data_IF_754695534272
#
_entry.id   IF_754695534272
#
_cell.length_a   1.000
_cell.length_b   1.000
_cell.length_c   1.000
_cell.angle_alpha   90.00
_cell.angle_beta   90.00
_cell.angle_gamma   90.00
#
_symmetry.space_group_name_H-M   'P 1'
#
loop_
_entity.id
_entity.type
_entity.pdbx_description
1 polymer ?
#
# COMPACT_ATOMS: atom_id res chain seq x y z
N UNK A 1 -6.15 -24.04 -6.62
CA UNK A 1 -4.79 -23.54 -6.53
C UNK A 1 -4.28 -23.15 -5.02
N UNK A 2 -3.24 -23.65 -4.34
CA UNK A 2 -3.18 -23.57 -2.96
C UNK A 2 -3.22 -22.26 -2.89
N UNK A 3 -3.80 -21.73 -2.05
CA UNK A 3 -3.80 -20.17 -0.82
C UNK A 3 -2.74 -20.48 -0.12
N UNK A 4 -1.93 -19.27 -0.59
CA UNK A 4 -0.32 -18.84 0.16
C UNK A 4 -0.73 -17.83 1.39
N UNK A 5 -1.44 -18.20 2.50
CA UNK A 5 -1.45 -16.94 3.79
C UNK A 5 -0.37 -16.07 3.71
N UNK A 6 -0.81 -15.35 3.58
CA UNK A 6 0.45 -13.83 3.80
C UNK A 6 0.30 -13.49 4.95
N UNK A 7 1.48 -13.77 5.95
CA UNK A 7 1.24 -12.98 6.89
C UNK A 7 1.29 -12.10 7.76
N UNK A 8 0.26 -12.02 8.49
CA UNK A 8 -0.19 -10.35 9.06
C UNK A 8 0.83 -9.27 9.89
N UNK A 9 1.51 -9.69 9.90
CA UNK A 9 2.75 -9.44 10.64
C UNK A 9 3.74 -8.56 9.76
N UNK A 10 4.25 -6.94 9.50
CA UNK A 10 5.12 -7.09 8.75
C UNK A 10 6.45 -7.76 8.72
N UNK A 11 7.02 -8.12 9.83
CA UNK A 11 8.42 -8.81 9.97
C UNK A 11 8.09 -10.06 9.49
N UNK A 12 7.23 -10.66 9.47
CA UNK A 12 7.10 -12.50 9.23
C UNK A 12 6.98 -12.05 7.78
N UNK A 13 6.02 -11.24 7.41
CA UNK A 13 5.92 -10.64 5.89
C UNK A 13 7.00 -10.81 4.99
N UNK A 14 7.80 -9.56 5.47
CA UNK A 14 8.91 -8.84 5.21
C UNK A 14 10.41 -10.60 4.60
N UNK A 15 9.99 -10.99 5.56
CA UNK A 15 11.15 -12.34 5.61
C UNK A 15 10.41 -13.63 4.16
N UNK A 16 9.06 -13.42 3.92
CA UNK A 16 8.41 -14.42 3.30
C UNK A 16 8.59 -13.89 2.02
N UNK A 17 8.71 -12.49 1.70
CA UNK A 17 8.53 -12.31 0.37
C UNK A 17 9.98 -12.59 -0.50
N UNK A 18 9.69 -13.16 -1.77
CA UNK A 18 10.90 -13.63 -2.73
C UNK A 18 11.77 -12.80 -2.75
N UNK A 19 13.65 -13.61 -2.76
CA UNK A 19 14.58 -12.67 -2.75
C UNK A 19 14.74 -12.11 -4.21
N UNK A 20 13.71 -12.50 -5.20
CA UNK A 20 14.67 -11.60 -6.22
C UNK A 20 13.75 -10.19 -6.31
N UNK A 21 12.46 -10.28 -5.51
CA UNK A 21 12.13 -9.00 -5.05
C UNK A 21 12.53 -7.95 -4.36
N UNK A 22 13.20 -8.71 -3.34
CA UNK A 22 14.09 -7.87 -1.98
C UNK A 22 15.74 -7.71 -2.69
N UNK A 23 15.59 -8.03 -3.69
CA UNK A 23 17.01 -7.51 -4.71
C UNK A 23 16.94 -6.60 -5.22
N UNK A 24 15.50 -5.54 -5.64
CA UNK A 24 15.22 -4.77 -6.48
C UNK A 24 15.77 -3.40 -5.63
N UNK A 25 16.10 -2.47 -6.24
CA UNK A 25 16.89 -1.41 -5.24
C UNK A 25 15.75 -0.61 -5.05
N UNK A 26 14.15 -0.25 -5.16
CA UNK A 26 13.32 0.11 -4.63
C UNK A 26 12.66 -0.57 -2.88
N UNK A 27 13.48 -1.90 -3.20
CA UNK A 27 12.86 -2.65 -1.83
C UNK A 27 13.99 -1.87 -0.42
N UNK A 28 15.06 -1.07 -0.84
CA UNK A 28 15.90 0.05 0.39
C UNK A 28 14.75 0.46 0.53
N UNK A 29 13.50 1.11 -0.30
CA UNK A 29 12.25 2.14 0.41
C UNK A 29 11.71 1.76 1.34
N UNK A 30 11.43 2.21 2.46
CA UNK A 30 10.63 1.33 3.53
C UNK A 30 9.31 1.88 3.36
N UNK A 31 8.85 2.97 2.72
CA UNK A 31 7.27 2.99 2.12
C UNK A 31 7.22 1.96 1.24
N UNK A 32 7.91 1.56 0.18
CA UNK A 32 7.79 0.35 -1.05
C UNK A 32 7.61 -0.78 -0.45
N UNK A 33 7.59 -1.42 0.18
CA UNK A 33 8.09 -2.13 1.21
C UNK A 33 6.32 -2.63 2.00
N UNK A 34 6.22 -1.02 3.07
CA UNK A 34 4.84 -0.61 3.65
C UNK A 34 3.79 -1.02 2.59
N UNK A 35 3.80 -0.33 0.97
CA UNK A 35 2.88 -0.44 0.00
C UNK A 35 2.29 -2.01 -0.34
N UNK A 36 3.62 -2.62 -0.61
CA UNK A 36 3.22 -3.93 -1.17
C UNK A 36 2.49 -4.71 -0.03
N UNK A 37 2.93 -4.88 0.98
CA UNK A 37 2.61 -5.32 2.33
C UNK A 37 0.71 -4.61 2.90
N UNK A 38 0.61 -3.46 2.55
CA UNK A 38 -0.45 -2.95 2.27
C UNK A 38 -1.69 -3.36 1.66
N UNK A 39 -1.05 -3.68 0.36
CA UNK A 39 -1.98 -4.96 -0.48
C UNK A 39 -2.10 -6.06 -0.41
N UNK A 40 -1.24 -6.51 0.11
CA UNK A 40 -1.61 -8.03 0.04
C UNK A 40 -2.89 -8.17 1.92
N UNK A 41 -2.66 -7.23 2.58
CA UNK A 41 -3.31 -7.36 3.74
C UNK A 41 -4.74 -6.72 3.06
N UNK A 42 -4.86 -6.12 1.98
CA UNK A 42 -6.32 -5.27 1.27
C UNK A 42 -6.66 -6.54 0.39
N UNK A 43 -5.84 -7.54 -0.21
CA UNK A 43 -6.36 -8.82 -0.79
C UNK A 43 -6.92 -9.86 -0.04
N UNK A 44 -6.19 -9.81 1.31
CA UNK A 44 -6.48 -11.13 2.34
C UNK A 44 -8.68 -10.14 2.97
N UNK A 45 -8.50 -8.58 3.38
CA UNK A 45 -9.57 -8.27 3.72
C UNK A 45 -10.96 -8.29 2.68
N UNK A 46 -10.35 -8.34 1.20
CA UNK A 46 -10.84 -8.06 0.39
C UNK A 46 -12.31 -9.79 0.28
N UNK A 47 -11.75 -10.51 0.71
CA UNK A 47 -12.21 -12.12 0.73
C UNK A 47 -13.78 -11.44 2.00
N UNK A 48 -13.56 -10.75 3.08
CA UNK A 48 -14.83 -10.64 3.69
C UNK A 48 -15.89 -9.50 3.44
N UNK A 49 -15.24 -8.44 2.50
CA UNK A 49 -15.84 -7.56 1.77
C UNK A 49 -16.80 -8.44 0.47
N UNK A 50 -15.97 -9.43 0.09
CA UNK A 50 -16.67 -9.87 -1.01
C UNK A 50 -17.66 -10.28 -0.56
N UNK A 51 -18.43 -10.86 0.83
CA UNK A 51 -19.35 -11.55 1.08
C UNK A 51 -20.83 -10.69 1.31
N UNK A 52 -20.44 -9.37 0.99
CA UNK A 52 -21.97 -8.56 1.42
C UNK A 52 -21.58 -7.15 -0.33
N UNK A 53 -22.83 -7.67 -1.05
CA UNK A 53 -23.46 -6.55 -2.48
C UNK A 53 -22.26 -4.91 -1.70
N UNK A 54 -22.34 -4.50 -0.75
CA UNK A 54 -22.05 -2.67 -0.46
C UNK A 54 -20.08 -3.14 -0.69
N UNK A 55 -19.94 -4.42 0.36
CA UNK A 55 -18.66 -4.53 0.52
C UNK A 55 -17.82 -4.77 -0.85
N UNK A 56 -18.86 -5.40 -1.99
CA UNK A 56 -18.45 -5.72 -3.26
C UNK A 56 -17.35 -4.68 -4.32
N UNK A 57 -18.80 -3.52 -3.74
CA UNK A 57 -18.61 -2.35 -4.57
C UNK A 57 -17.52 -1.73 -3.88
N UNK A 58 -16.93 -1.75 -2.36
CA UNK A 58 -15.46 -1.21 -1.71
C UNK A 58 -14.71 -2.17 -2.46
N UNK A 59 -14.42 -2.68 -2.30
CA UNK A 59 -13.39 -4.63 -2.58
C UNK A 59 -12.85 -3.93 -3.88
N UNK A 60 -14.01 -3.62 -5.13
CA UNK A 60 -13.26 -3.23 -6.06
C UNK A 60 -12.87 -1.82 -6.47
N UNK A 61 -13.00 -1.01 -5.40
CA UNK A 61 -11.97 0.34 -5.64
C UNK A 61 -10.68 0.17 -4.39
N UNK A 62 -11.15 -0.26 -3.29
CA UNK A 62 -9.74 -0.56 -2.18
C UNK A 62 -8.68 -1.17 -2.66
N UNK A 63 -8.98 -2.40 -3.63
CA UNK A 63 -8.21 -3.13 -4.06
C UNK A 63 -7.01 -2.37 -5.14
N UNK A 64 -7.50 -1.60 -6.38
CA UNK A 64 -7.21 -0.83 -7.37
C UNK A 64 -6.27 0.32 -6.54
N UNK A 65 -6.53 0.98 -5.65
CA UNK A 65 -6.01 2.50 -4.96
C UNK A 65 -5.14 1.67 -4.20
N UNK A 66 -4.53 0.52 -3.33
CA UNK A 66 -4.00 0.08 -2.60
C UNK A 66 -2.82 -0.12 -3.69
N UNK A 67 -2.73 -1.02 -4.77
CA UNK A 67 -2.31 -1.73 -5.67
C UNK A 67 -1.51 -0.06 -5.82
N UNK A 68 -2.41 0.51 -6.75
CA UNK A 68 -1.77 2.03 -6.84
C UNK A 68 -0.84 2.71 -6.28
N UNK A 69 -0.68 2.45 -4.89
CA UNK A 69 0.64 3.00 -3.79
C UNK A 69 1.65 2.31 -4.87
N UNK A 70 1.66 1.10 -4.69
CA UNK A 70 3.18 0.52 -4.83
C UNK A 70 3.49 0.94 -6.39
N UNK A 71 2.81 0.89 -7.08
CA UNK A 71 2.89 0.90 -8.84
C UNK A 71 3.03 1.91 -9.25
N UNK A 72 2.51 2.97 -8.49
CA UNK A 72 3.04 4.69 -8.98
C UNK A 72 4.63 5.08 -8.55
N UNK A 73 5.07 3.80 -7.27
CA UNK A 73 6.35 4.46 -6.89
C UNK A 73 7.18 3.19 -7.85
N UNK A 74 7.05 2.35 -8.34
CA UNK A 74 7.54 1.60 -9.36
C UNK A 74 8.02 2.35 -10.63
N UNK A 75 7.15 2.88 -10.93
CA UNK A 75 6.85 3.93 -12.24
C UNK A 75 7.75 4.92 -12.20
N UNK A 76 7.29 5.59 -10.93
CA UNK A 76 8.49 7.12 -10.39
C UNK A 76 9.63 6.72 -10.25
N UNK A 77 10.24 5.55 -9.84
CA UNK A 77 11.43 5.18 -9.64
C UNK A 77 12.43 5.19 -11.27
N UNK A 78 11.33 4.36 -12.22
CA UNK A 78 12.03 4.18 -13.53
C UNK A 78 11.99 5.85 -14.30
N UNK A 79 11.62 6.32 -13.83
CA UNK A 79 11.72 8.14 -14.41
C UNK A 79 12.88 8.40 -13.71
N UNK A 80 13.80 8.13 -13.21
CA UNK A 80 14.94 8.66 -12.42
C UNK A 80 14.78 9.05 -11.46
N UNK A 81 15.04 10.25 -10.43
CA UNK A 81 14.99 10.69 -9.35
C UNK A 81 15.23 12.39 -9.55
N UNK A 82 14.53 12.89 -8.85
CA UNK A 82 14.37 14.63 -8.37
C UNK A 82 12.76 14.93 -8.73
N UNK A 83 12.46 15.52 -9.36
CA UNK A 83 11.33 16.71 -9.50
C UNK A 83 10.67 15.77 -10.12
N UNK A 84 10.38 15.05 -11.27
CA UNK A 84 9.39 14.37 -11.55
C UNK A 84 9.28 12.67 -10.72
N UNK A 85 10.56 12.09 -10.29
CA UNK A 85 9.66 11.16 -9.08
C UNK A 85 8.81 11.91 -7.85
N UNK A 86 9.46 12.93 -7.58
CA UNK A 86 8.15 14.04 -6.62
C UNK A 86 7.04 13.85 -7.00
N UNK A 87 6.78 14.29 -8.25
CA UNK A 87 5.24 14.59 -8.90
C UNK A 87 4.59 13.09 -8.68
N UNK A 88 5.43 11.81 -9.47
CA UNK A 88 4.67 10.99 -9.41
C UNK A 88 4.76 10.08 -8.41
N UNK A 89 5.34 10.00 -6.94
CA UNK A 89 4.78 10.11 -5.87
C UNK A 89 3.79 10.41 -4.92
N UNK A 90 3.27 12.03 -5.79
CA UNK A 90 2.35 12.32 -5.09
C UNK A 90 0.91 11.68 -5.66
N UNK A 91 1.04 10.87 -6.82
CA UNK A 91 0.17 10.50 -7.16
C UNK A 91 -0.20 8.63 -6.23
N UNK A 92 1.27 8.51 -6.00
CA UNK A 92 1.15 7.32 -5.05
C UNK A 92 0.45 7.77 -3.24
N UNK A 93 0.86 8.85 -3.02
CA UNK A 93 0.51 9.87 -1.54
C UNK A 93 -1.37 10.23 -1.57
N UNK A 94 -1.50 10.44 -3.02
CA UNK A 94 -3.00 10.14 -3.06
C UNK A 94 -3.68 9.79 -3.18
N UNK A 95 -3.25 7.72 -3.59
CA UNK A 95 -3.86 6.57 -3.26
C UNK A 95 -4.07 6.15 -2.09
N UNK A 96 -2.77 6.13 -1.23
CA UNK A 96 -2.80 5.93 -0.23
C UNK A 96 -3.69 6.35 0.78
N UNK A 97 -4.33 7.74 0.42
CA UNK A 97 -5.29 8.74 1.19
C UNK A 97 -6.38 8.24 0.52
N UNK A 98 -6.74 8.07 -0.07
CA UNK A 98 -7.96 6.99 -1.17
C UNK A 98 -7.93 5.36 -0.22
N UNK A 99 -7.18 4.92 -0.12
CA UNK A 99 -6.81 3.35 0.40
C UNK A 99 -7.90 3.67 2.08
N UNK A 100 -7.04 4.69 2.49
CA UNK A 100 -7.76 5.02 4.19
C UNK A 100 -9.44 5.16 3.68
N UNK A 101 -9.28 6.26 3.10
CA UNK A 101 -11.05 6.74 3.23
C UNK A 101 -11.68 5.61 2.57
N UNK A 102 -11.31 4.31 1.96
CA UNK A 102 -11.98 3.27 1.63
C UNK A 102 -12.10 1.99 2.80
N UNK A 103 -11.09 1.91 3.84
CA UNK A 103 -10.87 1.42 5.17
C UNK A 103 -12.05 2.04 5.93
N UNK A 104 -12.08 3.44 6.00
CA UNK A 104 -12.86 3.95 7.17
C UNK A 104 -14.34 3.59 6.66
N UNK A 105 -15.11 3.71 5.38
CA UNK A 105 -16.57 3.09 4.76
C UNK A 105 -16.03 1.83 4.69
N UNK A 106 -15.54 0.84 4.95
CA UNK A 106 -15.32 -0.43 5.04
C UNK A 106 -15.63 -1.27 6.49
N UNK A 107 -15.03 -0.17 7.71
CA UNK A 107 -15.60 -0.71 8.65
C UNK A 107 -17.06 -1.31 9.42
N UNK A 108 -17.77 -0.81 8.38
CA UNK A 108 -19.43 -1.97 8.66
C UNK A 108 -19.68 -3.25 8.72
N UNK A 109 -18.10 -3.77 8.03
CA UNK A 109 -17.79 -5.53 7.60
C UNK A 109 -16.76 -5.82 7.77
N UNK A 110 -15.89 -5.14 8.44
CA UNK A 110 -14.93 -5.59 8.94
C UNK A 110 -14.86 -5.41 10.57
N UNK A 111 -13.88 -6.11 11.14
CA UNK A 111 -13.83 -5.92 12.42
C UNK A 111 -12.83 -4.78 13.21
N UNK A 112 -13.25 -4.06 14.17
CA UNK A 112 -12.30 -2.78 14.31
C UNK A 112 -11.13 -2.83 14.56
N UNK A 113 -10.52 -4.34 14.62
CA UNK A 113 -8.71 -4.40 14.80
C UNK A 113 -8.06 -4.56 13.84
N UNK A 114 -8.84 -5.31 12.70
CA UNK A 114 -8.57 -4.80 11.58
C UNK A 114 -8.81 -3.50 10.55
N UNK A 115 -9.68 -2.62 10.97
CA UNK A 115 -9.46 -1.01 10.75
C UNK A 115 -8.57 -0.24 10.98
N UNK A 116 -8.74 -0.54 12.55
CA UNK A 116 -7.07 0.18 13.41
C UNK A 116 -5.59 0.00 13.16
N UNK A 117 -5.48 -1.63 12.84
CA UNK A 117 -4.13 -1.67 12.15
C UNK A 117 -3.94 -1.31 10.86
N UNK A 118 -4.78 -1.15 9.49
CA UNK A 118 -4.77 -0.85 8.34
C UNK A 118 -4.56 0.42 7.99
N UNK A 119 -5.61 1.43 9.00
CA UNK A 119 -5.56 2.46 9.43
C UNK A 119 -4.00 3.25 10.08
N UNK A 120 -3.51 2.69 11.13
CA UNK A 120 -2.13 3.07 11.52
C UNK A 120 -1.02 2.40 10.40
N UNK A 121 -0.85 1.30 9.70
CA UNK A 121 -0.04 1.16 8.74
C UNK A 121 -0.15 2.40 7.34
N UNK A 122 -1.44 2.46 7.11
CA UNK A 122 -1.50 3.40 6.07
C UNK A 122 -0.71 4.78 6.71
N UNK A 123 -0.85 5.16 7.70
CA UNK A 123 -0.39 6.62 8.31
C UNK A 123 0.65 6.85 8.13
N UNK A 124 1.58 5.67 8.74
CA UNK A 124 3.13 5.36 8.18
C UNK A 124 3.18 5.29 6.74
N UNK A 125 2.76 4.30 5.96
CA UNK A 125 3.00 4.83 4.44
C UNK A 125 3.12 6.20 4.02
N UNK A 126 1.96 6.70 4.27
CA UNK A 126 1.86 8.50 4.14
C UNK A 126 2.87 9.35 4.67
N UNK A 127 3.38 9.18 6.11
CA UNK A 127 4.61 9.94 6.41
C UNK A 127 5.42 9.39 6.01
N UNK A 128 5.72 8.42 5.25
CA UNK A 128 6.98 8.23 4.66
C UNK A 128 7.24 8.90 2.71
N UNK A 129 6.04 8.48 2.74
CA UNK A 129 5.85 9.41 1.14
C UNK A 129 6.21 10.40 1.37
N UNK A 130 5.58 11.53 1.91
CA UNK A 130 5.56 12.83 2.28
C UNK A 130 7.16 13.15 2.47
N UNK A 131 7.78 12.35 3.08
CA UNK A 131 9.08 12.88 3.71
C UNK A 131 9.57 12.42 2.58
N UNK A 132 9.88 11.08 1.67
CA UNK A 132 10.31 11.02 0.11
C UNK A 132 9.91 12.08 -0.51
N UNK A 133 8.95 12.28 -0.84
CA UNK A 133 9.06 13.69 -1.90
C UNK A 133 9.24 14.89 -1.70
N UNK A 134 8.91 15.47 -0.01
CA UNK A 134 9.61 17.05 0.00
C UNK A 134 11.16 16.40 -0.10
N UNK A 135 12.03 15.88 -0.20
CA UNK A 135 13.69 15.09 -0.06
C UNK A 135 13.59 15.61 -1.86
N UNK A 136 13.26 14.57 -2.26
CA UNK A 136 12.82 14.29 -4.11
C UNK A 136 12.97 15.49 -4.29
N UNK A 137 12.24 16.91 -3.67
CA UNK A 137 11.37 18.46 -4.47
C UNK A 137 13.03 18.95 -4.31
N UNK A 138 13.67 18.77 -3.16
CA UNK A 138 14.99 19.62 -2.66
C UNK A 138 15.93 18.88 -3.72
N UNK A 139 15.96 17.91 -4.23
CA UNK A 139 16.81 17.37 -5.09
C UNK A 139 17.82 18.67 -6.13
N UNK A 140 18.30 19.02 -6.75
CA UNK A 140 19.12 19.21 -7.54
C UNK A 140 19.08 18.80 -8.59
#
# INVERSE_FOLDING_TARGET
>A
MARHDVPKHYLEWENAVLGVVRKNPLWKTIAYRKALFVYDLVWEDCDTLMKDMRGQAIARQIIRSAGSISANMEEGFGHGLGRDYARILGIALGEARETQGWYFRARRLLPATVIEHRLALLDEVIALLVTIIDQQRKRK
#
